data_IF_875275818693
#
_entry.id   IF_875275818693
#
_cell.length_a   1.000
_cell.length_b   1.000
_cell.length_c   1.000
_cell.angle_alpha   90.00
_cell.angle_beta   90.00
_cell.angle_gamma   90.00
#
_symmetry.space_group_name_H-M   'P 1'
#
loop_
_entity.id
_entity.type
_entity.pdbx_description
1 polymer ?
#
# COMPACT_ATOMS: atom_id res chain seq x y z
N UNK A 1 19.20 30.74 10.55
CA UNK A 1 18.01 30.31 10.23
C UNK A 1 17.04 31.20 10.58
N UNK A 2 17.49 31.86 11.97
CA UNK A 2 16.56 32.43 12.70
C UNK A 2 16.01 33.27 12.31
N UNK A 3 16.82 34.31 10.73
CA UNK A 3 16.40 35.72 10.76
C UNK A 3 14.95 35.36 9.87
N UNK A 4 15.15 34.12 8.72
CA UNK A 4 13.90 33.79 7.95
C UNK A 4 12.71 32.91 9.12
N UNK A 5 12.81 32.13 9.81
CA UNK A 5 11.77 31.51 11.01
C UNK A 5 11.28 33.27 11.74
N UNK A 6 12.35 34.71 12.18
CA UNK A 6 11.21 35.59 12.92
C UNK A 6 10.84 36.62 11.04
N UNK A 7 11.15 36.23 10.49
CA UNK A 7 10.72 36.85 9.50
C UNK A 7 9.33 35.87 8.43
N UNK A 8 9.06 34.62 8.77
CA UNK A 8 8.12 33.75 8.52
C UNK A 8 6.49 33.88 9.51
N UNK A 9 8.07 33.89 10.90
CA UNK A 9 6.64 33.33 12.22
C UNK A 9 6.43 34.76 12.60
N UNK A 10 7.32 36.14 13.07
CA UNK A 10 6.78 37.39 13.75
C UNK A 10 6.29 38.06 12.46
N UNK A 11 6.92 38.39 11.71
CA UNK A 11 5.97 39.11 10.53
C UNK A 11 5.09 38.66 9.44
N UNK A 12 4.75 37.60 9.82
CA UNK A 12 3.65 36.31 8.80
C UNK A 12 4.11 36.45 7.39
N UNK A 13 5.15 36.66 6.81
CA UNK A 13 5.47 36.93 5.28
C UNK A 13 5.59 35.86 4.50
N UNK A 14 4.97 34.76 5.04
CA UNK A 14 4.92 33.67 4.55
C UNK A 14 4.29 33.02 3.21
N UNK A 15 3.36 33.93 3.29
CA UNK A 15 2.50 34.17 2.25
C UNK A 15 2.98 34.83 0.90
N UNK A 16 4.22 35.52 0.60
CA UNK A 16 4.73 36.01 -0.29
C UNK A 16 5.51 35.18 -1.10
N UNK A 17 5.71 33.67 -0.51
CA UNK A 17 6.92 32.84 -1.84
C UNK A 17 5.62 31.72 -2.18
N UNK A 18 4.29 32.43 -2.41
CA UNK A 18 2.99 31.88 -3.17
C UNK A 18 2.35 30.84 -2.58
N UNK A 19 0.99 30.98 -2.17
CA UNK A 19 -0.38 30.47 -1.60
C UNK A 19 -0.65 29.55 -2.88
N UNK A 20 -1.00 28.08 -1.73
CA UNK A 20 -1.70 26.63 -2.45
C UNK A 20 -3.26 26.62 -1.08
N UNK A 21 -3.91 25.91 -1.97
CA UNK A 21 -5.10 25.39 -0.85
C UNK A 21 -5.01 24.55 -0.12
N UNK A 22 -5.30 24.83 1.23
CA UNK A 22 -5.12 23.83 2.38
C UNK A 22 -5.03 22.52 1.79
N UNK A 23 -5.89 21.87 1.42
CA UNK A 23 -5.74 20.57 0.88
C UNK A 23 -4.47 20.15 -0.13
N UNK A 24 -3.66 21.28 -0.15
CA UNK A 24 -2.57 20.84 -1.90
C UNK A 24 -1.76 19.32 -1.12
N UNK A 25 -1.51 19.44 -0.18
CA UNK A 25 -0.70 18.44 0.74
C UNK A 25 -1.09 16.97 0.07
N UNK A 26 -2.59 16.96 0.69
CA UNK A 26 -3.35 15.82 0.40
C UNK A 26 -3.73 15.30 -1.22
N UNK A 27 -3.95 16.08 -2.01
CA UNK A 27 -4.55 16.07 -3.36
C UNK A 27 -3.10 16.21 -4.10
N UNK A 28 -2.10 16.45 -4.17
CA UNK A 28 -0.71 16.75 -4.77
C UNK A 28 0.49 16.30 -4.49
N UNK A 29 0.81 16.52 -3.36
CA UNK A 29 2.34 16.28 -2.54
C UNK A 29 2.24 14.68 -2.06
N UNK A 30 1.51 14.09 -1.76
CA UNK A 30 0.87 12.50 -0.96
C UNK A 30 0.80 11.80 -2.06
N UNK A 31 0.21 12.08 -3.04
CA UNK A 31 0.12 11.29 -4.32
C UNK A 31 1.08 11.27 -5.11
N UNK A 32 1.54 12.36 -5.25
CA UNK A 32 2.96 11.96 -5.69
C UNK A 32 3.83 11.78 -5.27
N UNK A 33 4.43 12.01 -3.91
CA UNK A 33 5.21 11.02 -3.02
C UNK A 33 5.21 9.68 -2.71
N UNK A 34 3.78 9.25 -2.14
CA UNK A 34 3.04 7.63 -2.21
C UNK A 34 2.87 7.11 -3.51
N UNK A 35 2.34 7.53 -4.57
CA UNK A 35 1.90 6.66 -5.89
C UNK A 35 1.31 4.93 -5.18
N UNK A 36 1.45 4.30 -5.68
CA UNK A 36 0.69 3.10 -5.56
C UNK A 36 0.68 2.30 -4.05
N UNK A 37 1.79 3.08 -2.97
CA UNK A 37 1.55 2.99 -1.71
C UNK A 37 0.94 3.29 -0.82
N UNK A 38 -0.49 4.38 -1.69
CA UNK A 38 -1.55 4.83 -0.60
C UNK A 38 -2.53 4.24 -0.82
N UNK A 39 -2.59 3.01 -1.47
CA UNK A 39 -3.37 1.52 -2.35
C UNK A 39 -3.26 0.59 -1.37
N UNK A 40 -2.14 0.54 -0.41
CA UNK A 40 -1.58 -0.35 0.36
C UNK A 40 -1.97 -0.22 1.66
N UNK A 41 -1.91 1.14 1.83
CA UNK A 41 -2.12 1.94 3.50
C UNK A 41 -3.53 1.66 4.14
N UNK A 42 -3.86 1.53 3.21
CA UNK A 42 -6.00 1.46 3.13
C UNK A 42 -6.23 0.21 2.94
N UNK A 43 -5.53 -0.90 2.44
CA UNK A 43 -5.82 -2.30 2.66
C UNK A 43 -5.50 -2.78 4.33
N UNK A 44 -4.28 -1.89 4.49
CA UNK A 44 -3.67 -2.62 5.79
C UNK A 44 -5.08 -1.59 6.72
N UNK A 45 -4.96 -0.67 6.47
CA UNK A 45 -6.41 -0.19 7.79
C UNK A 45 -7.74 -0.92 7.52
N UNK A 46 -7.66 -1.21 6.46
CA UNK A 46 -9.48 -2.07 6.49
C UNK A 46 -9.19 -3.78 6.69
N UNK A 47 -7.81 -3.63 7.29
CA UNK A 47 -7.54 -5.60 7.15
C UNK A 47 -7.73 -5.87 6.26
N UNK A 48 -7.61 -6.07 4.43
CA UNK A 48 -7.84 -6.72 3.99
C UNK A 48 -6.94 -8.17 3.53
N UNK A 49 -7.20 -8.94 3.94
CA UNK A 49 -6.20 -9.97 3.58
C UNK A 49 -6.89 -10.95 2.99
N UNK A 50 -5.38 -11.58 2.24
CA UNK A 50 -5.73 -12.75 1.29
C UNK A 50 -5.87 -14.36 2.11
N UNK A 51 -7.08 -15.09 1.84
CA UNK A 51 -7.59 -15.98 2.83
C UNK A 51 -6.48 -17.09 2.07
N UNK A 52 -5.40 -17.14 2.18
CA UNK A 52 -4.80 -18.61 1.61
C UNK A 52 -5.10 -19.69 2.43
N UNK A 53 -5.39 -19.60 3.93
CA UNK A 53 -5.30 -20.83 4.51
C UNK A 53 -6.66 -21.37 4.47
N UNK A 54 -7.93 -20.28 4.20
CA UNK A 54 -9.17 -21.11 3.98
C UNK A 54 -9.24 -21.74 2.63
N UNK A 55 -8.20 -21.31 1.92
CA UNK A 55 -8.66 -21.56 0.17
C UNK A 55 -7.42 -23.07 0.44
N UNK A 56 -6.89 -23.46 0.67
CA UNK A 56 -6.50 -24.53 1.06
C UNK A 56 -7.03 -25.54 1.65
N UNK A 57 -7.35 -25.35 2.66
CA UNK A 57 -8.30 -26.48 3.28
C UNK A 57 -9.58 -26.34 3.11
N UNK A 58 -10.58 -25.68 1.78
CA UNK A 58 -11.42 -25.67 1.22
C UNK A 58 -11.31 -25.23 -0.08
N UNK A 59 -11.05 -26.22 -1.25
CA UNK A 59 -10.57 -25.56 -2.36
C UNK A 59 -11.45 -25.36 -3.63
N UNK A 60 -13.14 -25.85 -3.17
CA UNK A 60 -14.14 -25.13 -3.66
C UNK A 60 -14.94 -24.16 -2.54
N UNK A 61 -14.17 -22.66 -2.59
CA UNK A 61 -15.24 -22.07 -1.41
C UNK A 61 -16.22 -21.50 -2.78
N UNK A 62 -17.30 -21.03 -2.30
CA UNK A 62 -18.78 -20.15 -2.77
C UNK A 62 -17.64 -19.40 -2.88
N UNK A 63 -17.65 -18.34 -3.75
CA UNK A 63 -17.38 -17.38 -4.17
C UNK A 63 -17.99 -16.15 -3.24
N UNK A 64 -19.37 -16.29 -2.68
CA UNK A 64 -19.61 -15.26 -1.83
C UNK A 64 -18.98 -15.37 -0.18
N UNK A 65 -18.42 -16.65 -0.17
CA UNK A 65 -17.64 -16.94 1.46
C UNK A 65 -16.36 -15.89 1.06
N UNK A 66 -15.86 -16.48 0.15
CA UNK A 66 -14.43 -16.00 -0.07
C UNK A 66 -14.30 -14.42 -0.14
N UNK A 67 -15.29 -13.99 -0.81
CA UNK A 67 -15.30 -12.58 -0.91
C UNK A 67 -15.22 -12.18 0.60
N UNK A 68 -16.27 -12.63 0.95
CA UNK A 68 -16.46 -11.67 2.24
C UNK A 68 -15.52 -12.31 3.49
N UNK A 69 -14.77 -13.74 3.47
CA UNK A 69 -13.44 -13.77 3.84
C UNK A 69 -12.19 -12.92 3.66
N UNK A 70 -12.21 -12.62 2.40
CA UNK A 70 -11.22 -11.36 1.62
C UNK A 70 -11.46 -9.89 2.19
N UNK A 71 -12.26 -9.31 2.46
CA UNK A 71 -13.34 -8.27 3.01
C UNK A 71 -13.00 -8.24 4.44
N UNK A 72 -13.42 -9.06 5.36
CA UNK A 72 -13.37 -9.04 6.57
C UNK A 72 -12.96 -9.98 7.29
N UNK A 73 -11.40 -10.76 6.89
CA UNK A 73 -11.05 -11.43 7.63
C UNK A 73 -10.28 -11.08 8.97
N UNK A 74 -9.70 -9.84 8.54
CA UNK A 74 -8.97 -8.63 10.27
C UNK A 74 -9.54 -7.93 10.66
N UNK A 75 -10.74 -7.04 10.02
CA UNK A 75 -11.58 -5.84 10.47
C UNK A 75 -10.14 -4.57 10.46
N UNK A 76 -10.99 -3.53 10.99
CA UNK A 76 -10.12 -2.61 10.97
C UNK A 76 -8.75 -1.91 11.59
N UNK A 77 -7.96 -2.12 11.62
CA UNK A 77 -6.55 -1.79 12.05
C UNK A 77 -6.34 -0.57 13.19
N UNK A 78 -6.73 -0.85 14.09
CA UNK A 78 -6.79 0.16 15.45
C UNK A 78 -4.93 0.46 15.62
N UNK A 79 -3.99 -0.62 15.77
CA UNK A 79 -2.62 -0.61 16.07
C UNK A 79 -1.98 0.01 14.62
N UNK A 80 -2.40 -0.13 13.30
CA UNK A 80 -1.79 0.96 12.19
C UNK A 80 -2.13 2.51 12.29
N UNK A 81 -3.61 2.53 12.76
CA UNK A 81 -4.06 4.14 13.09
C UNK A 81 -3.11 4.64 13.88
N UNK A 82 -2.61 3.90 15.11
CA UNK A 82 -2.03 4.71 16.13
C UNK A 82 -0.54 4.83 15.86
N UNK A 83 -0.13 4.63 14.63
CA UNK A 83 1.18 4.66 14.27
C UNK A 83 0.73 5.87 13.05
N UNK A 84 -0.15 5.82 12.39
CA UNK A 84 -0.14 6.80 11.13
C UNK A 84 -0.68 8.09 11.84
N UNK A 85 -1.93 8.06 12.35
CA UNK A 85 -2.19 9.10 13.04
C UNK A 85 -1.61 10.25 13.24
N UNK A 86 -0.21 10.29 14.29
CA UNK A 86 0.34 11.51 14.53
C UNK A 86 1.06 11.90 13.28
N UNK A 87 1.31 11.16 12.53
CA UNK A 87 1.89 11.48 10.85
C UNK A 87 0.56 11.98 10.21
N UNK A 88 -0.05 12.01 9.77
CA UNK A 88 -1.74 12.81 9.05
C UNK A 88 -1.62 14.23 10.36
N UNK A 89 -1.84 13.88 11.62
CA UNK A 89 -1.78 15.03 12.10
C UNK A 89 -0.40 15.89 12.04
N UNK A 90 0.36 15.74 12.17
CA UNK A 90 1.67 16.40 11.53
C UNK A 90 1.30 17.41 10.07
N UNK A 91 1.08 16.48 9.08
CA UNK A 91 0.18 16.83 7.73
C UNK A 91 -0.61 17.65 7.72
N UNK A 92 -1.45 17.65 8.09
CA UNK A 92 -2.93 18.62 8.50
C UNK A 92 -2.24 19.83 9.29
N UNK A 93 -1.59 19.72 10.46
CA UNK A 93 -0.63 21.16 10.70
C UNK A 93 0.05 21.72 9.87
N UNK A 94 0.96 21.55 9.27
CA UNK A 94 1.69 22.34 8.11
C UNK A 94 0.46 22.17 6.87
N UNK A 95 -0.62 21.68 6.54
CA UNK A 95 -1.56 22.15 5.84
C UNK A 95 -2.24 23.39 6.02
N UNK A 96 -2.68 23.95 7.16
CA UNK A 96 -2.79 25.09 7.57
C UNK A 96 -1.63 26.16 7.12
N UNK A 97 -0.54 26.17 6.98
CA UNK A 97 0.39 26.96 6.56
C UNK A 97 -0.19 27.56 4.82
N UNK A 98 0.37 28.88 4.79
CA UNK A 98 -0.16 29.45 3.35
C UNK A 98 1.41 29.07 2.48
N UNK A 99 2.11 29.38 2.58
CA UNK A 99 3.30 28.45 1.67
C UNK A 99 2.94 27.17 1.92
N UNK A 100 3.57 26.28 1.34
CA UNK A 100 3.47 25.09 0.59
C UNK A 100 4.93 24.11 -0.08
N UNK A 101 5.17 23.65 0.50
CA UNK A 101 6.36 22.87 0.14
C UNK A 101 6.40 21.86 0.44
N UNK A 102 7.21 20.32 -0.04
CA UNK A 102 7.37 19.07 -0.21
C UNK A 102 7.98 18.63 0.75
N UNK A 103 9.57 19.81 0.66
CA UNK A 103 10.75 19.44 2.25
C UNK A 103 9.87 19.31 3.40
N UNK A 104 8.98 20.59 3.69
CA UNK A 104 8.26 20.54 5.15
C UNK A 104 7.32 18.74 5.40
N UNK A 105 6.83 18.16 4.53
CA UNK A 105 6.40 17.16 4.93
C UNK A 105 7.26 15.24 4.51
N UNK A 106 8.36 16.31 4.46
CA UNK A 106 9.53 14.85 3.73
C UNK A 106 9.53 14.05 4.77
N UNK A 107 9.59 14.29 6.32
CA UNK A 107 9.51 13.31 7.19
C UNK A 107 8.67 12.26 7.68
N UNK A 108 6.96 12.75 6.90
CA UNK A 108 5.42 11.95 6.92
C UNK A 108 6.12 10.81 5.62
N UNK A 109 6.71 10.85 4.62
CA UNK A 109 6.71 9.91 3.59
C UNK A 109 8.08 8.56 3.92
N UNK A 110 8.63 8.54 4.69
CA UNK A 110 9.13 7.32 4.98
C UNK A 110 7.99 6.32 5.94
N UNK A 111 7.32 7.22 7.05
CA UNK A 111 6.80 6.57 7.68
C UNK A 111 5.52 5.91 7.23
N UNK A 112 4.80 6.79 6.30
CA UNK A 112 3.30 6.63 5.29
C UNK A 112 4.03 5.20 4.68
N UNK A 113 5.77 5.70 4.11
CA UNK A 113 5.59 3.99 2.84
C UNK A 113 5.76 2.80 3.96
N UNK A 114 6.16 2.82 4.98
CA UNK A 114 6.05 1.68 5.90
C UNK A 114 4.93 1.12 6.53
N UNK A 115 3.72 2.24 6.67
CA UNK A 115 2.77 1.71 7.05
C UNK A 115 1.90 0.90 5.42
N UNK A 116 2.58 1.55 4.62
CA UNK A 116 1.99 0.89 3.18
C UNK A 116 2.64 -0.35 3.50
N UNK A 117 3.98 -1.01 3.75
CA UNK A 117 4.71 -1.80 3.87
C UNK A 117 3.66 -3.26 4.80
N UNK A 118 3.36 -2.54 5.84
CA UNK A 118 2.80 -3.24 6.98
C UNK A 118 1.57 -3.75 5.79
N UNK A 119 0.88 -2.81 5.25
CA UNK A 119 -0.52 -3.18 4.84
C UNK A 119 -0.46 -4.28 3.49
N UNK A 120 0.82 -4.16 2.71
CA UNK A 120 1.31 -5.14 2.14
C UNK A 120 1.45 -6.37 2.41
N UNK A 121 1.81 -6.56 3.69
CA UNK A 121 2.24 -7.80 4.57
C UNK A 121 0.83 -8.92 4.70
N UNK A 122 -0.14 -7.75 5.40
CA UNK A 122 -1.30 -8.62 5.00
C UNK A 122 -1.94 -9.47 3.98
N UNK A 123 -2.04 -9.40 2.81
CA UNK A 123 -2.04 -9.80 1.52
C UNK A 123 -0.91 -10.64 1.38
N UNK A 124 0.23 -10.33 1.14
CA UNK A 124 1.16 -11.74 0.96
C UNK A 124 1.19 -12.53 1.57
N UNK A 125 1.21 -13.88 1.08
CA UNK A 125 1.07 -14.53 1.86
C UNK A 125 2.10 -15.01 2.49
N UNK A 126 2.62 -16.09 4.06
CA UNK A 126 3.86 -16.14 4.31
C UNK A 126 4.36 -16.99 3.47
N UNK A 127 4.38 -18.15 2.76
CA UNK A 127 4.70 -18.94 2.07
C UNK A 127 4.54 -18.14 0.24
N UNK A 128 5.81 -18.20 -0.04
CA UNK A 128 6.16 -17.83 -1.63
C UNK A 128 5.18 -18.71 -2.47
N UNK A 129 4.64 -19.86 -2.27
CA UNK A 129 4.04 -20.91 -2.84
C UNK A 129 2.54 -20.35 -3.08
N UNK A 130 2.16 -19.40 -2.02
CA UNK A 130 0.62 -19.00 -2.16
C UNK A 130 0.57 -18.04 -2.98
N UNK A 131 1.85 -17.11 -3.12
CA UNK A 131 1.32 -15.71 -4.08
C UNK A 131 0.99 -16.42 -5.51
N UNK A 132 1.16 -17.88 -6.02
CA UNK A 132 1.03 -17.98 -7.12
C UNK A 132 -0.60 -18.87 -7.17
N UNK A 133 -1.44 -18.55 -6.10
CA UNK A 133 -2.69 -19.13 -5.60
C UNK A 133 -3.88 -18.66 -7.03
N UNK A 134 -3.53 -17.47 -6.92
CA UNK A 134 -4.83 -16.72 -7.72
C UNK A 134 -4.56 -16.92 -8.93
N UNK A 135 -3.19 -17.32 -9.37
CA UNK A 135 -2.92 -17.95 -11.08
C UNK A 135 -3.37 -19.54 -10.86
N UNK A 136 -3.56 -20.06 -9.98
CA UNK A 136 -3.90 -21.16 -9.58
C UNK A 136 -6.10 -21.09 -9.71
N UNK A 137 -6.10 -20.08 -9.76
CA UNK A 137 -7.54 -19.98 -9.90
C UNK A 137 -7.89 -19.48 -11.57
N UNK A 138 -7.54 -19.23 -12.14
CA UNK A 138 -7.55 -18.50 -12.80
C UNK A 138 -7.40 -19.56 -14.42
N UNK A 139 -5.95 -20.51 -14.25
CA UNK A 139 -5.91 -22.10 -14.78
C UNK A 139 -5.94 -22.83 -14.11
N UNK A 140 -7.27 -23.81 -14.44
CA UNK A 140 -7.77 -25.56 -14.10
C UNK A 140 -6.67 -26.14 -14.00
N UNK A 141 -5.84 -25.95 -15.34
CA UNK A 141 -4.53 -27.17 -15.43
C UNK A 141 -3.18 -27.15 -14.26
N UNK A 142 -3.23 -25.99 -13.29
CA UNK A 142 -1.95 -26.15 -12.32
C UNK A 142 -2.43 -26.37 -11.27
N UNK A 143 -3.53 -27.27 -10.84
CA UNK A 143 -4.36 -27.58 -9.89
C UNK A 143 -2.64 -28.75 -9.40
N UNK A 144 -3.23 -27.85 -7.69
CA UNK A 144 -1.65 -28.03 -7.06
C UNK A 144 -1.42 -29.46 -6.44
N UNK A 145 -1.34 -30.84 -7.19
CA UNK A 145 -1.51 -31.99 -6.69
C UNK A 145 0.52 -32.38 -7.49
N UNK A 146 0.68 -31.37 -8.48
CA UNK A 146 2.17 -31.54 -9.03
C UNK A 146 2.81 -30.64 -8.43
N UNK A 147 2.43 -29.37 -7.72
CA UNK A 147 3.45 -28.45 -7.00
C UNK A 147 4.32 -29.41 -5.81
N UNK A 148 3.90 -29.90 -5.37
CA UNK A 148 5.12 -30.42 -4.42
C UNK A 148 6.27 -31.21 -5.03
N UNK A 149 6.34 -31.46 -6.38
CA UNK A 149 6.70 -31.95 -6.73
C UNK A 149 7.75 -31.27 -7.76
N UNK A 150 7.40 -29.81 -7.54
CA UNK A 150 8.41 -29.06 -8.31
C UNK A 150 9.89 -28.54 -7.73
N UNK A 151 11.12 -28.90 -7.64
CA UNK A 151 11.86 -27.71 -7.25
C UNK A 151 11.97 -26.29 -6.84
N UNK A 152 11.81 -25.85 -5.67
CA UNK A 152 12.17 -24.38 -5.63
C UNK A 152 12.36 -23.36 -6.73
N UNK A 153 13.69 -23.85 -6.81
CA UNK A 153 14.11 -23.08 -8.24
C UNK A 153 13.16 -23.04 -9.48
N UNK A 154 12.66 -24.12 -9.79
CA UNK A 154 11.84 -24.28 -11.18
C UNK A 154 10.62 -22.70 -10.85
N UNK A 155 10.12 -23.18 -9.83
CA UNK A 155 8.94 -22.32 -9.34
C UNK A 155 9.01 -20.93 -9.54
N UNK A 156 10.08 -20.06 -8.76
CA UNK A 156 10.56 -19.39 -8.99
C UNK A 156 10.91 -18.78 -10.45
N UNK A 157 11.51 -19.62 -10.96
CA UNK A 157 11.87 -19.10 -12.95
C UNK A 157 10.68 -19.06 -14.07
N UNK A 158 9.21 -20.22 -13.48
CA UNK A 158 7.93 -19.98 -14.13
C UNK A 158 7.20 -18.85 -13.52
N UNK A 159 7.38 -18.23 -12.51
CA UNK A 159 6.28 -17.39 -11.42
C UNK A 159 7.35 -15.97 -12.25
N UNK A 160 8.32 -15.73 -12.12
CA UNK A 160 8.88 -14.80 -12.50
C UNK A 160 8.78 -14.48 -14.10
N UNK A 161 8.46 -15.66 -14.85
CA UNK A 161 9.30 -15.38 -16.72
C UNK A 161 7.27 -14.76 -16.79
N UNK A 162 6.36 -15.50 -16.01
CA UNK A 162 4.89 -14.84 -16.20
C UNK A 162 4.45 -13.75 -16.03
N UNK A 163 4.71 -13.49 -14.96
CA UNK A 163 4.61 -12.08 -14.13
C UNK A 163 5.64 -10.83 -15.08
N UNK A 164 6.54 -11.41 -15.69
CA UNK A 164 6.90 -10.66 -16.28
C UNK A 164 6.63 -10.71 -18.02
N UNK A 165 6.11 -11.49 -18.26
CA UNK A 165 5.02 -11.62 -19.40
C UNK A 165 3.74 -11.12 -19.68
N UNK A 166 3.27 -11.01 -18.77
CA UNK A 166 1.65 -10.41 -17.97
C UNK A 166 1.94 -8.85 -18.14
N UNK A 167 2.91 -8.52 -17.23
CA UNK A 167 3.33 -7.06 -17.14
C UNK A 167 3.50 -6.02 -18.43
N UNK A 168 4.62 -7.45 -19.01
CA UNK A 168 4.98 -6.72 -20.79
C UNK A 168 3.52 -6.60 -21.38
N UNK A 169 2.53 -7.49 -21.34
CA UNK A 169 1.34 -7.55 -22.23
C UNK A 169 0.50 -6.61 -21.96
N UNK A 170 0.51 -5.85 -20.44
CA UNK A 170 0.47 -4.38 -20.20
C UNK A 170 0.66 -3.23 -20.57
N UNK A 171 1.84 -3.43 -21.04
CA UNK A 171 2.71 -2.13 -21.19
C UNK A 171 2.47 -1.76 -22.74
N UNK A 172 2.28 -3.01 -23.75
CA UNK A 172 2.02 -2.82 -24.91
C UNK A 172 0.67 -2.35 -25.72
N UNK A 173 -0.25 -2.52 -24.56
CA UNK A 173 -1.65 -2.08 -25.05
C UNK A 173 -1.67 -0.29 -24.64
#
# INVERSE_FOLDING_TARGET
EGVVLFFNTVQNKSSEWGVMPVHWYFTNALLKSLNVTIVWIFVGLLGLSFPAETLLKNPEPRLTSALHEMLFAKGFSTKLLYYIAPVLAFVVLYSILPHKELRFIFPAIPLLTMAGGVGLDHILPTDSTALLYPLTLLHPDLRLHKMKKLDRQRLLTIGLDKFYRFGMSLVVL
#
